data_IF_602555280160
#
_entry.id   IF_602555280160
#
_cell.length_a   1.000
_cell.length_b   1.000
_cell.length_c   1.000
_cell.angle_alpha   90.00
_cell.angle_beta   90.00
_cell.angle_gamma   90.00
#
_symmetry.space_group_name_H-M   'P 1'
#
loop_
_entity.id
_entity.type
_entity.pdbx_description
1 polymer ?
#
# COMPACT_ATOMS: atom_id res chain seq x y z
N UNK A 1 -2.81 2.91 -16.25
CA UNK A 1 -3.31 3.73 -15.14
C UNK A 1 -1.95 4.48 -14.15
N UNK A 2 -2.12 5.39 -13.76
CA UNK A 2 -1.30 6.27 -13.10
C UNK A 2 -1.48 5.68 -11.65
N UNK A 3 -0.67 6.16 -10.17
CA UNK A 3 -1.18 6.21 -8.99
C UNK A 3 -1.97 7.04 -9.47
N UNK A 4 -1.81 8.73 -9.78
CA UNK A 4 -2.61 9.63 -9.44
C UNK A 4 -4.13 9.31 -9.73
N UNK A 5 -3.83 8.62 -10.94
CA UNK A 5 -5.37 8.48 -11.88
C UNK A 5 -6.12 7.55 -10.71
N UNK A 6 -5.51 6.63 -10.41
CA UNK A 6 -5.94 5.73 -9.43
C UNK A 6 -6.37 6.05 -8.12
N UNK A 7 -5.94 6.98 -7.12
CA UNK A 7 -6.54 8.04 -6.35
C UNK A 7 -7.38 8.53 -6.91
N UNK A 8 -7.82 9.28 -7.67
CA UNK A 8 -8.54 10.10 -7.94
C UNK A 8 -9.90 9.33 -8.37
N UNK A 9 -9.79 8.16 -8.91
CA UNK A 9 -10.91 7.17 -8.42
C UNK A 9 -11.27 6.76 -6.80
N UNK A 10 -10.59 6.37 -6.68
CA UNK A 10 -10.94 6.15 -5.00
C UNK A 10 -11.85 7.81 -4.26
N UNK A 11 -11.12 8.93 -4.80
CA UNK A 11 -11.67 9.52 -4.52
C UNK A 11 -12.84 10.02 -4.56
N UNK A 12 -13.15 9.28 -6.00
CA UNK A 12 -14.95 9.05 -6.30
C UNK A 12 -16.04 8.02 -5.75
N UNK A 13 -15.07 6.75 -5.70
CA UNK A 13 -15.51 5.57 -4.72
C UNK A 13 -16.14 6.28 -3.42
N UNK A 14 -15.11 7.31 -2.67
CA UNK A 14 -15.21 7.90 -1.40
C UNK A 14 -16.52 8.79 -1.79
N UNK A 15 -16.86 9.28 -2.84
CA UNK A 15 -18.16 10.34 -2.85
C UNK A 15 -19.32 9.52 -2.51
N UNK A 16 -19.40 8.43 -3.42
CA UNK A 16 -20.41 6.75 -3.17
C UNK A 16 -20.68 6.52 -1.97
N UNK A 17 -19.66 6.47 -1.55
CA UNK A 17 -19.95 5.44 -0.25
C UNK A 17 -18.82 5.13 0.73
N UNK A 18 -18.73 4.15 1.95
CA UNK A 18 -17.98 3.27 2.24
C UNK A 18 -17.40 2.50 1.17
N UNK A 19 -15.81 2.36 1.76
CA UNK A 19 -15.32 0.94 0.65
C UNK A 19 -14.31 0.47 1.25
N UNK A 20 -13.57 -1.19 1.51
CA UNK A 20 -12.46 -1.15 1.87
C UNK A 20 -11.67 -1.52 1.04
N UNK A 21 -10.30 -1.07 1.63
CA UNK A 21 -9.23 -1.59 0.50
C UNK A 21 -7.93 -2.09 1.54
N UNK A 22 -6.83 -3.18 0.84
CA UNK A 22 -5.91 -3.82 1.40
C UNK A 22 -4.61 -2.49 0.49
N UNK A 23 -3.66 -3.19 1.38
CA UNK A 23 -2.19 -3.20 0.28
C UNK A 23 -1.62 -4.18 0.75
N UNK A 24 -0.62 -4.55 -0.21
CA UNK A 24 -0.04 -5.84 0.08
C UNK A 24 1.52 -5.84 -1.10
N UNK A 25 2.52 -6.17 -0.05
CA UNK A 25 3.47 -6.09 -0.97
C UNK A 25 4.22 -7.72 -0.72
N UNK A 26 5.13 -8.10 -1.55
CA UNK A 26 5.85 -8.93 -1.55
C UNK A 26 7.05 -8.88 -0.41
N UNK A 27 6.93 -10.14 0.44
CA UNK A 27 7.95 -9.92 1.74
C UNK A 27 9.62 -10.05 1.22
N UNK A 28 10.42 -9.07 1.45
CA UNK A 28 11.60 -9.85 1.14
C UNK A 28 12.17 -9.69 -0.51
N UNK A 29 11.50 -8.84 -1.34
CA UNK A 29 11.80 -8.64 -2.68
C UNK A 29 12.58 -8.53 -3.74
N UNK A 30 13.29 -7.80 -2.62
CA UNK A 30 14.46 -7.11 -2.77
C UNK A 30 15.63 -8.30 -2.52
N UNK A 31 15.59 -8.88 -1.58
CA UNK A 31 15.94 -9.99 -1.24
C UNK A 31 15.81 -11.55 -2.32
N UNK A 32 14.89 -11.53 -2.51
CA UNK A 32 14.69 -12.87 -3.87
C UNK A 32 15.24 -12.18 -4.92
N UNK A 33 14.94 -10.96 -5.15
CA UNK A 33 15.62 -10.58 -6.86
C UNK A 33 17.56 -10.82 -6.66
N UNK A 34 17.84 -10.47 -5.26
CA UNK A 34 19.38 -10.61 -5.19
C UNK A 34 19.91 -12.12 -5.28
N UNK A 35 19.21 -13.05 -4.83
CA UNK A 35 19.30 -14.47 -5.06
C UNK A 35 19.22 -15.29 -6.03
N UNK A 36 18.00 -14.96 -6.67
CA UNK A 36 17.20 -15.60 -7.61
C UNK A 36 17.58 -14.63 -9.34
N UNK A 37 17.70 -13.39 -9.00
CA UNK A 37 17.81 -13.10 -10.21
C UNK A 37 16.53 -11.90 -10.52
N UNK A 38 16.54 -11.00 -11.02
CA UNK A 38 15.77 -10.38 -11.79
C UNK A 38 14.03 -11.17 -12.07
N UNK A 39 14.40 -12.12 -13.09
CA UNK A 39 13.84 -12.82 -14.28
C UNK A 39 12.75 -13.72 -13.09
N UNK A 40 13.29 -14.39 -11.62
CA UNK A 40 12.66 -14.91 -11.13
C UNK A 40 12.10 -13.92 -10.34
N UNK A 41 12.38 -12.94 -10.08
CA UNK A 41 11.16 -11.95 -9.61
C UNK A 41 9.54 -11.53 -10.30
N UNK A 42 10.26 -11.18 -11.34
CA UNK A 42 9.46 -10.79 -12.76
C UNK A 42 8.13 -11.97 -12.48
N UNK A 43 8.59 -13.14 -12.39
CA UNK A 43 7.82 -14.13 -12.01
C UNK A 43 7.10 -14.76 -10.70
N UNK A 44 7.31 -13.95 -9.65
CA UNK A 44 6.85 -14.00 -8.94
C UNK A 44 5.76 -12.83 -9.15
N UNK A 45 6.14 -12.11 -9.87
CA UNK A 45 4.71 -11.09 -10.22
C UNK A 45 3.43 -11.52 -11.05
N UNK A 46 3.97 -12.37 -11.83
CA UNK A 46 3.58 -13.11 -12.89
C UNK A 46 2.59 -14.22 -12.28
N UNK A 47 3.01 -15.18 -10.92
CA UNK A 47 2.21 -15.82 -10.05
C UNK A 47 1.17 -15.24 -9.12
N UNK A 48 1.79 -14.09 -8.69
CA UNK A 48 0.98 -12.92 -7.70
C UNK A 48 -0.12 -12.55 -8.43
N UNK A 49 0.07 -11.85 -9.79
CA UNK A 49 -1.29 -11.19 -10.77
C UNK A 49 -2.15 -12.40 -10.74
N UNK A 50 -1.96 -14.04 -11.36
CA UNK A 50 -2.94 -14.97 -11.55
C UNK A 50 -3.46 -15.39 -10.10
N UNK A 51 -2.40 -15.03 -9.24
CA UNK A 51 -3.92 -15.72 -8.10
C UNK A 51 -4.42 -14.91 -7.62
N UNK A 52 -4.66 -13.56 -7.60
CA UNK A 52 -4.78 -13.08 -7.38
C UNK A 52 -6.38 -13.08 -8.22
N UNK A 53 -5.96 -12.97 -9.78
CA UNK A 53 -7.39 -13.03 -10.47
C UNK A 53 -8.26 -14.42 -10.38
N UNK A 54 -7.41 -15.34 -10.23
CA UNK A 54 -8.02 -16.92 -9.79
C UNK A 54 -8.79 -17.18 -8.12
N UNK A 55 -8.47 -15.98 -7.45
CA UNK A 55 -8.71 -16.30 -6.15
C UNK A 55 -9.67 -15.23 -5.20
N UNK A 56 -9.56 -14.15 -6.13
CA UNK A 56 -10.54 -12.75 -5.75
C UNK A 56 -11.87 -12.69 -6.76
N UNK A 57 -12.68 -12.84 -5.99
CA UNK A 57 -14.01 -12.51 -6.40
C UNK A 57 -14.35 -11.51 -7.48
N UNK A 58 -15.27 -11.52 -8.48
CA UNK A 58 -15.14 -10.47 -9.73
C UNK A 58 -15.53 -9.01 -8.78
N UNK A 59 -16.50 -9.01 -7.80
CA UNK A 59 -16.40 -7.72 -7.02
C UNK A 59 -15.09 -7.07 -6.29
N UNK A 60 -14.29 -7.46 -6.16
CA UNK A 60 -12.95 -6.97 -5.39
C UNK A 60 -11.94 -6.53 -6.63
N UNK A 61 -11.94 -5.50 -6.67
CA UNK A 61 -10.76 -4.73 -8.17
C UNK A 61 -9.47 -4.73 -7.58
N UNK A 62 -8.83 -5.21 -8.38
CA UNK A 62 -6.79 -5.29 -7.72
C UNK A 62 -5.98 -4.54 -8.71
N UNK A 63 -5.29 -3.73 -8.34
CA UNK A 63 -4.41 -2.77 -8.95
C UNK A 63 -3.18 -2.90 -8.57
N UNK A 64 -1.69 -2.87 -9.55
CA UNK A 64 -0.28 -2.55 -8.76
C UNK A 64 0.56 -1.67 -9.55
N UNK A 65 1.24 -1.00 -8.46
CA UNK A 65 2.05 0.25 -9.15
C UNK A 65 3.56 -0.81 -8.46
N UNK A 66 4.29 -0.77 -9.45
CA UNK A 66 6.14 -1.95 -8.52
C UNK A 66 5.57 -2.90 -8.44
N UNK A 67 6.19 -2.60 -6.83
CA UNK A 67 6.06 -4.28 -6.08
C UNK A 67 4.94 -4.20 -5.25
N UNK A 68 3.74 -2.84 -5.01
CA UNK A 68 2.77 -2.41 -4.16
C UNK A 68 1.35 -2.66 -4.69
N UNK A 69 0.70 -3.69 -4.08
CA UNK A 69 -1.20 -4.26 -4.92
C UNK A 69 -1.84 -3.71 -4.03
N UNK A 70 -2.71 -2.79 -4.84
CA UNK A 70 -3.98 -2.98 -4.04
C UNK A 70 -5.28 -3.52 -4.46
N UNK A 71 -5.92 -4.05 -3.27
CA UNK A 71 -7.51 -4.45 -3.47
C UNK A 71 -8.33 -3.85 -2.71
N UNK A 72 -9.57 -3.53 -3.32
CA UNK A 72 -10.76 -2.61 -3.07
C UNK A 72 -11.56 -3.27 -3.51
N UNK A 73 -13.05 -2.33 -2.79
CA UNK A 73 -14.26 -2.79 -3.23
C UNK A 73 -15.23 -1.91 -2.00
N UNK A 74 -16.75 -1.87 -2.60
CA UNK A 74 -17.49 -0.96 -1.75
C UNK A 74 -18.26 -1.80 -1.59
N UNK A 75 -18.63 -3.01 -2.20
CA UNK A 75 -18.84 -4.39 -1.28
C UNK A 75 -18.65 -4.90 -0.40
N UNK A 76 -17.41 -4.51 0.21
CA UNK A 76 -17.15 -5.22 1.31
C UNK A 76 -16.77 -4.37 2.23
N UNK A 77 -17.10 -4.95 3.65
CA UNK A 77 -16.80 -4.06 5.28
C UNK A 77 -15.15 -4.60 4.98
N UNK A 78 -14.41 -3.65 6.45
CA UNK A 78 -13.04 -3.86 6.25
C UNK A 78 -12.97 -5.36 7.19
N UNK A 79 -13.67 -6.17 7.55
CA UNK A 79 -13.77 -7.33 8.20
C UNK A 79 -13.71 -8.66 7.76
N UNK A 80 -14.67 -8.46 5.97
CA UNK A 80 -14.74 -9.11 5.35
C UNK A 80 -13.41 -9.28 4.17
N UNK A 81 -13.30 -7.96 3.97
CA UNK A 81 -11.65 -7.86 3.10
C UNK A 81 -10.81 -8.63 3.85
N UNK A 82 -10.55 -8.19 5.22
CA UNK A 82 -9.40 -8.67 5.84
C UNK A 82 -9.70 -10.28 5.84
N UNK A 83 -10.66 -10.90 5.70
CA UNK A 83 -11.04 -12.38 5.98
C UNK A 83 -10.84 -12.85 4.49
N UNK A 84 -10.82 -12.50 3.43
CA UNK A 84 -10.09 -12.42 2.12
C UNK A 84 -8.64 -12.42 1.80
N UNK A 85 -8.35 -10.94 2.36
CA UNK A 85 -6.52 -11.09 2.17
C UNK A 85 -6.19 -12.31 3.14
N UNK A 86 -6.40 -12.33 4.33
CA UNK A 86 -6.12 -13.63 5.26
C UNK A 86 -6.11 -14.95 4.69
N UNK A 87 -6.97 -15.33 3.74
CA UNK A 87 -7.03 -16.51 3.04
C UNK A 87 -6.33 -16.40 1.94
N UNK A 88 -6.34 -15.14 1.04
CA UNK A 88 -5.36 -15.18 -0.25
C UNK A 88 -3.88 -15.07 0.38
N UNK A 89 -3.43 -14.92 1.52
CA UNK A 89 -1.96 -15.06 1.80
C UNK A 89 -1.74 -16.59 2.61
N UNK A 90 -2.52 -16.82 2.91
CA UNK A 90 -1.98 -18.27 3.65
C UNK A 90 -2.23 -19.33 2.01
N UNK A 91 -3.02 -18.94 1.03
CA UNK A 91 -3.04 -19.41 -0.06
C UNK A 91 -1.44 -19.52 -0.81
N UNK A 92 -1.13 -18.10 -0.78
CA UNK A 92 -0.02 -17.71 -1.35
C UNK A 92 1.64 -18.01 -0.96
N UNK A 93 1.22 -18.40 1.10
CA UNK A 93 2.45 -19.32 1.27
C UNK A 93 2.68 -20.64 1.12
N UNK A 94 1.78 -21.28 0.52
CA UNK A 94 1.64 -22.78 -0.07
C UNK A 94 2.45 -22.88 -1.78
N UNK A 95 2.54 -21.83 -2.71
CA UNK A 95 3.11 -21.51 -3.76
C UNK A 95 4.43 -21.56 -3.95
N UNK A 96 4.69 -22.54 -4.85
CA UNK A 96 6.46 -22.65 -4.83
C UNK A 96 5.98 -23.19 -6.53
N UNK A 97 7.37 -22.28 -6.90
CA UNK A 97 8.31 -22.53 -8.59
C UNK A 97 9.25 -22.68 -8.87
N UNK A 98 9.65 -23.50 -9.78
CA UNK A 98 11.52 -23.71 -10.13
C UNK A 98 11.58 -22.26 -10.48
N UNK A 99 12.66 -21.87 -10.28
CA UNK A 99 13.19 -20.77 -11.03
C UNK A 99 14.97 -21.13 -11.13
N UNK A 100 16.12 -20.90 -12.05
CA UNK A 100 17.48 -21.39 -11.97
C UNK A 100 17.65 -22.61 -11.41
N UNK A 101 16.77 -23.55 -11.50
CA UNK A 101 16.75 -25.16 -11.12
C UNK A 101 16.53 -25.06 -9.68
N UNK A 102 16.07 -23.97 -8.60
CA UNK A 102 15.82 -23.82 -6.99
C UNK A 102 14.21 -23.83 -7.19
N UNK A 103 13.77 -24.39 -6.32
CA UNK A 103 12.71 -23.85 -5.67
C UNK A 103 12.68 -22.50 -4.82
N UNK A 104 11.72 -21.95 -5.26
CA UNK A 104 11.54 -20.28 -4.98
C UNK A 104 9.96 -20.58 -4.22
N UNK A 105 9.87 -20.02 -2.76
CA UNK A 105 9.21 -20.08 -2.33
C UNK A 105 8.73 -18.21 -1.99
N UNK A 106 7.58 -17.69 -1.78
CA UNK A 106 7.43 -16.32 -1.26
C UNK A 106 6.07 -16.18 -0.25
N UNK A 107 6.19 -15.21 0.05
CA UNK A 107 4.86 -14.36 1.42
C UNK A 107 4.80 -13.57 0.82
N UNK A 108 3.68 -12.74 1.08
CA UNK A 108 3.24 -11.62 1.28
C UNK A 108 2.60 -10.90 2.90
N UNK A 109 2.77 -9.54 2.81
CA UNK A 109 2.44 -9.29 3.98
C UNK A 109 1.42 -8.13 3.33
N UNK A 110 0.43 -7.42 4.40
CA UNK A 110 -0.26 -6.60 4.05
C UNK A 110 -1.10 -5.66 5.11
N UNK A 111 -2.19 -4.37 5.10
CA UNK A 111 -2.43 -3.79 6.15
C UNK A 111 -4.06 -3.68 5.14
N UNK A 112 -5.19 -4.00 5.66
CA UNK A 112 -6.36 -3.92 5.67
C UNK A 112 -7.36 -2.27 6.07
N UNK A 113 -8.03 -1.77 5.69
CA UNK A 113 -8.73 -0.07 6.04
C UNK A 113 -9.78 -0.28 5.10
N UNK A 114 -10.81 0.80 5.77
CA UNK A 114 -12.11 1.42 5.65
C UNK A 114 -12.01 2.83 5.56
N UNK A 115 -12.71 3.30 4.38
CA UNK A 115 -13.14 4.75 4.04
C UNK A 115 -14.80 5.14 5.07
N UNK A 116 -14.58 5.35 5.34
CA UNK A 116 -14.23 6.63 6.11
C UNK A 116 -13.45 6.30 7.88
N UNK A 117 -14.18 4.80 7.70
CA UNK A 117 -13.76 4.69 9.31
C UNK A 117 -12.38 4.34 9.87
N UNK A 118 -11.31 4.64 8.85
CA UNK A 118 -9.91 4.08 9.08
C UNK A 118 -9.36 5.93 9.12
N UNK A 119 -9.61 6.68 8.53
CA UNK A 119 -9.33 7.73 7.93
C UNK A 119 -10.49 9.12 7.47
N UNK A 120 -10.35 9.96 7.40
CA UNK A 120 -11.40 11.25 7.08
C UNK A 120 -10.90 11.66 5.56
N UNK A 121 -9.96 11.03 5.10
CA UNK A 121 -9.23 11.31 3.98
C UNK A 121 -8.95 10.17 3.04
N UNK A 122 -8.59 10.16 1.66
CA UNK A 122 -8.29 8.84 0.58
C UNK A 122 -6.94 8.84 1.04
N UNK A 123 -5.97 10.49 0.92
CA UNK A 123 -4.32 10.14 1.21
C UNK A 123 -3.84 9.91 2.87
N UNK A 124 -4.96 10.12 3.91
CA UNK A 124 -5.01 9.86 5.36
C UNK A 124 -4.68 7.88 5.09
N UNK A 125 -6.03 7.65 4.24
CA UNK A 125 -5.98 5.96 4.52
C UNK A 125 -5.07 5.09 3.64
N UNK A 126 -4.65 5.55 2.68
CA UNK A 126 -3.06 5.27 2.23
C UNK A 126 -1.85 5.30 3.00
N UNK A 127 -1.99 6.61 3.93
CA UNK A 127 -0.65 6.57 4.79
C UNK A 127 -0.49 5.43 6.05
N UNK A 128 -2.02 5.41 6.40
CA UNK A 128 -2.32 4.31 7.44
C UNK A 128 -2.44 3.16 7.17
N UNK A 129 -2.65 2.31 5.73
CA UNK A 129 -1.93 1.61 5.30
C UNK A 129 -0.65 1.27 4.92
N UNK A 130 0.12 2.00 4.88
CA UNK A 130 1.76 2.43 5.05
C UNK A 130 2.29 1.92 6.76
N UNK A 131 1.30 2.44 7.09
CA UNK A 131 1.92 2.62 8.27
C UNK A 131 1.30 0.49 8.68
N UNK A 132 0.36 -0.06 8.47
CA UNK A 132 -0.39 -1.23 8.85
C UNK A 132 0.91 -2.31 7.96
N UNK A 133 1.24 -2.25 7.09
CA UNK A 133 1.74 -2.78 6.08
C UNK A 133 3.55 -2.53 6.70
N UNK A 134 3.99 -1.45 7.39
CA UNK A 134 5.13 -1.44 7.70
C UNK A 134 5.04 -2.30 9.08
N UNK A 135 4.09 -2.64 10.10
CA UNK A 135 3.72 -3.11 10.95
C UNK A 135 3.47 -4.42 11.12
N UNK A 136 3.06 -4.88 9.73
CA UNK A 136 3.25 -6.18 9.40
C UNK A 136 4.40 -6.66 9.00
N UNK A 137 5.50 -6.21 8.38
CA UNK A 137 6.77 -6.46 8.03
C UNK A 137 7.39 -6.61 9.23
N UNK A 138 7.00 -5.66 10.30
CA UNK A 138 8.14 -5.65 11.31
C UNK A 138 7.96 -6.93 12.31
N UNK A 139 6.54 -7.20 12.29
CA UNK A 139 6.15 -7.99 13.66
C UNK A 139 6.12 -9.60 13.42
N UNK A 140 6.69 -10.19 11.96
CA UNK A 140 6.81 -11.19 11.52
C UNK A 140 6.97 -11.37 10.07
N UNK A 141 6.11 -10.82 9.41
CA UNK A 141 5.75 -10.63 7.50
C UNK A 141 4.65 -12.48 7.15
N UNK A 142 4.54 -12.16 6.17
CA UNK A 142 3.74 -13.45 6.04
C UNK A 142 1.79 -13.32 6.70
N UNK A 143 1.62 -11.71 6.83
CA UNK A 143 0.60 -11.44 7.42
C UNK A 143 -0.25 -10.27 6.59
N UNK A 144 -1.44 -10.27 6.79
CA UNK A 144 -2.56 -9.09 6.84
C UNK A 144 -2.87 -8.51 8.27
N UNK A 145 -2.81 -7.11 8.44
CA UNK A 145 -3.37 -6.52 9.71
C UNK A 145 -4.44 -5.75 9.29
N UNK A 146 -4.81 -5.00 10.56
CA UNK A 146 -6.00 -3.43 9.97
C UNK A 146 -4.92 -2.45 10.18
N UNK A 147 -5.15 -1.62 9.43
CA UNK A 147 -4.70 -0.23 9.58
C UNK A 147 -4.83 0.42 10.70
N UNK A 148 -3.99 1.13 11.39
CA UNK A 148 -4.53 1.88 12.50
C UNK A 148 -5.55 2.33 12.18
N UNK A 149 -6.39 3.00 13.52
CA UNK A 149 -7.72 4.59 13.37
C UNK A 149 -6.31 5.60 12.91
N UNK A 150 -6.87 6.98 12.02
CA UNK A 150 -6.73 8.03 12.44
C UNK A 150 -6.25 8.54 13.64
N UNK A 151 -6.89 8.14 14.60
CA UNK A 151 -7.06 8.78 16.27
C UNK A 151 -5.92 8.05 16.72
N UNK A 152 -5.19 6.74 16.61
CA UNK A 152 -4.55 6.41 16.99
C UNK A 152 -2.70 6.41 16.83
N UNK A 153 -2.93 7.10 15.08
CA UNK A 153 -1.52 7.51 14.62
C UNK A 153 -1.26 9.22 15.79
N UNK A 154 -0.30 8.99 16.57
CA UNK A 154 0.43 10.10 17.52
C UNK A 154 1.28 10.33 16.19
N UNK A 155 0.90 11.95 15.37
CA UNK A 155 2.15 13.25 15.45
C UNK A 155 3.10 13.35 16.31
N UNK A 156 4.27 12.81 15.66
CA UNK A 156 5.49 13.45 16.47
C UNK A 156 6.17 14.42 15.90
N UNK A 157 6.15 15.74 16.76
CA UNK A 157 6.87 17.28 15.87
C UNK A 157 8.58 16.75 15.76
N UNK A 158 9.02 17.02 14.64
CA UNK A 158 10.97 17.12 14.21
C UNK A 158 10.94 18.52 13.78
N UNK A 159 12.15 18.42 13.94
CA UNK A 159 12.72 20.03 13.69
C UNK A 159 13.40 20.00 12.48
N UNK A 160 13.81 20.69 11.25
CA UNK A 160 13.92 20.18 10.15
C UNK A 160 14.75 22.16 9.77
N UNK A 161 15.80 22.05 9.15
CA UNK A 161 15.99 23.19 8.35
C UNK A 161 15.93 23.47 6.95
N UNK A 162 15.74 24.48 6.80
CA UNK A 162 15.00 24.68 5.35
C UNK A 162 15.83 25.88 4.80
N UNK A 163 16.25 26.54 3.39
CA UNK A 163 16.98 27.38 2.84
C UNK A 163 15.76 28.48 2.78
N UNK A 164 16.30 29.65 2.88
CA UNK A 164 15.33 30.75 2.67
C UNK A 164 14.55 30.87 1.03
N UNK A 165 14.99 30.37 0.23
CA UNK A 165 14.41 30.46 -0.90
C UNK A 165 13.78 28.70 -1.36
N UNK A 166 13.62 28.30 -0.11
CA UNK A 166 12.52 26.62 -0.61
C UNK A 166 11.39 27.09 0.34
N UNK A 167 11.54 27.90 1.61
CA UNK A 167 10.04 28.38 2.22
C UNK A 167 9.81 29.10 1.44
N UNK A 168 10.09 30.32 0.43
CA UNK A 168 9.53 30.88 -0.31
C UNK A 168 8.39 30.51 -1.17
N UNK A 169 9.49 29.54 -2.01
CA UNK A 169 8.68 28.56 -2.88
C UNK A 169 7.80 27.65 -2.23
N UNK A 170 8.03 27.17 -0.97
CA UNK A 170 7.04 26.44 -0.49
C UNK A 170 5.67 27.16 -0.67
N UNK A 171 5.74 28.43 0.10
CA UNK A 171 4.53 29.72 0.49
C UNK A 171 3.82 30.06 -1.33
N UNK A 172 4.47 29.66 -1.71
CA UNK A 172 4.19 29.89 -3.51
C UNK A 172 3.26 28.50 -3.37
N UNK A 173 3.92 27.48 -3.35
CA UNK A 173 3.03 26.44 -3.54
C UNK A 173 1.16 26.13 -2.97
N UNK A 174 1.71 26.46 -1.46
CA UNK A 174 0.56 26.46 -0.60
C UNK A 174 -0.53 27.04 -1.21
N UNK A 175 -0.51 28.28 -1.60
CA UNK A 175 -1.29 29.20 -2.27
C UNK A 175 -1.46 29.08 -3.59
N UNK A 176 -0.90 27.94 -4.73
CA UNK A 176 -1.25 28.05 -6.29
C UNK A 176 -2.07 26.52 -5.41
N UNK A 177 -2.29 25.80 -4.70
CA UNK A 177 -2.48 24.59 -4.34
C UNK A 177 -3.96 24.44 -3.87
N UNK A 178 -4.03 25.49 -2.20
CA UNK A 178 -4.71 25.75 -1.08
C UNK A 178 -4.74 24.46 -0.27
N UNK A 179 -3.36 24.58 -0.09
CA UNK A 179 -2.78 23.46 1.35
C UNK A 179 -1.55 23.92 2.19
N UNK A 180 -2.02 23.19 3.15
CA UNK A 180 -1.03 23.65 4.24
C UNK A 180 0.17 23.35 3.86
N UNK A 181 1.48 23.69 4.48
CA UNK A 181 3.12 23.51 4.32
C UNK A 181 3.06 22.03 4.68
N UNK A 182 1.98 21.99 5.83
CA UNK A 182 2.45 20.30 6.91
C UNK A 182 2.03 19.33 5.71
N UNK A 183 1.12 19.57 4.72
CA UNK A 183 0.25 18.68 4.02
C UNK A 183 1.32 18.64 2.80
N UNK A 184 1.91 19.52 2.22
CA UNK A 184 2.75 19.38 1.61
C UNK A 184 4.22 18.64 1.43
N UNK A 185 4.86 19.00 2.75
CA UNK A 185 5.55 18.58 3.35
C UNK A 185 5.95 17.30 3.78
N UNK A 186 4.38 16.48 4.21
CA UNK A 186 4.07 15.15 4.53
C UNK A 186 3.77 14.03 3.07
N UNK A 187 3.28 15.00 2.10
CA UNK A 187 2.86 14.04 1.04
C UNK A 187 4.64 14.09 0.03
N UNK A 188 5.64 15.50 0.17
CA UNK A 188 7.43 15.17 -0.37
C UNK A 188 7.47 14.27 0.79
N UNK A 189 7.22 13.92 2.04
CA UNK A 189 7.89 12.92 2.62
C UNK A 189 7.80 11.27 2.04
N UNK A 190 6.44 11.20 2.08
CA UNK A 190 5.43 9.96 1.55
C UNK A 190 6.07 9.46 0.26
N UNK A 191 6.35 10.23 -0.43
CA UNK A 191 7.03 10.33 -2.22
C UNK A 191 8.52 9.63 -2.13
N UNK A 192 9.44 10.51 -1.01
CA UNK A 192 10.24 9.85 -0.84
C UNK A 192 10.41 8.46 0.00
N UNK A 193 9.92 8.37 0.61
CA UNK A 193 9.46 6.88 1.33
C UNK A 193 9.23 5.89 0.55
N UNK A 194 8.21 6.18 -0.06
CA UNK A 194 7.62 4.89 -1.94
C UNK A 194 9.16 4.89 -2.37
N UNK A 195 9.74 6.45 -2.52
CA UNK A 195 10.75 6.26 -3.83
C UNK A 195 12.17 5.60 -3.14
N UNK A 196 12.05 5.15 -1.79
CA UNK A 196 13.12 4.29 -1.54
C UNK A 196 12.61 2.98 -0.75
N UNK A 197 11.22 2.64 -0.97
CA UNK A 197 10.52 1.28 -0.46
C UNK A 197 10.80 1.24 1.39
N UNK A 198 10.55 2.71 2.02
CA UNK A 198 10.94 2.40 3.46
C UNK A 198 9.32 2.70 4.14
#
# INVERSE_FOLDING_TARGET
MTFDQWKDELEKLAKEGPFAIADIDIDKFALLNREFGRDCGDRVFEILDKTLRENLPERLSFIRFGDEFFVYSSEYTLETLFMEMQDLTQTISKLSFECRGKTVTFTVSGAVGEFPRNASTIEKLLNLLSEGMRKAKTTGRGQIVFAPLEKESKMVMKSNYYLRSQLDGLAKLTALLNRTESSLLREALDDLLRKYKL
#
